data_IF_300400953578
#
_entry.id   IF_300400953578
#
_cell.length_a   1.000
_cell.length_b   1.000
_cell.length_c   1.000
_cell.angle_alpha   90.00
_cell.angle_beta   90.00
_cell.angle_gamma   90.00
#
_symmetry.space_group_name_H-M   'P 1'
#
loop_
_entity.id
_entity.type
_entity.pdbx_description
1 polymer ?
#
# COMPACT_ATOMS: atom_id res chain seq x y z
N UNK A 1 65.13 -26.23 63.22
CA UNK A 1 66.32 -25.76 63.45
C UNK A 1 66.25 -24.48 62.47
N UNK A 2 66.19 -23.43 62.72
CA UNK A 2 66.15 -22.00 62.16
C UNK A 2 65.67 -21.46 60.63
N UNK A 3 65.31 -20.64 60.25
CA UNK A 3 64.71 -19.19 60.89
C UNK A 3 64.32 -18.35 59.23
N UNK A 4 62.56 -18.03 60.05
CA UNK A 4 62.63 -16.16 59.54
C UNK A 4 62.37 -15.76 58.25
N UNK A 5 61.11 -15.35 57.42
CA UNK A 5 60.91 -14.17 57.54
C UNK A 5 62.52 -12.66 56.97
N UNK A 6 62.46 -12.26 55.86
CA UNK A 6 61.59 -10.96 55.53
C UNK A 6 61.70 -10.33 54.47
N UNK A 7 60.94 -9.58 53.32
CA UNK A 7 60.77 -7.96 53.08
C UNK A 7 61.56 -7.47 52.59
N UNK A 8 61.48 -6.89 51.33
CA UNK A 8 61.45 -5.50 50.58
C UNK A 8 61.04 -5.61 49.00
N UNK A 9 59.63 -5.11 48.72
CA UNK A 9 59.49 -3.91 48.50
C UNK A 9 60.14 -2.99 47.25
N UNK A 10 59.29 -2.86 45.53
CA UNK A 10 59.72 -2.00 45.28
C UNK A 10 57.87 -1.68 44.79
N UNK A 11 57.47 -0.73 45.05
CA UNK A 11 56.18 0.40 44.32
C UNK A 11 56.67 0.47 43.01
N UNK A 12 55.70 0.11 41.70
CA UNK A 12 55.43 1.63 40.81
C UNK A 12 53.77 1.64 40.54
N UNK A 13 52.92 2.01 41.05
CA UNK A 13 51.79 3.31 40.59
C UNK A 13 50.88 2.58 39.45
N UNK A 14 49.54 2.75 40.31
CA UNK A 14 48.33 3.08 39.80
C UNK A 14 48.42 3.94 39.28
N UNK A 15 46.91 4.01 37.96
CA UNK A 15 45.90 4.56 38.40
C UNK A 15 44.92 3.41 37.18
N UNK A 16 43.54 3.19 38.41
CA UNK A 16 42.48 3.91 38.42
C UNK A 16 41.62 4.22 37.21
N UNK A 17 40.11 3.21 36.78
CA UNK A 17 39.24 2.94 37.45
C UNK A 17 38.44 2.19 36.48
N UNK A 18 37.44 0.63 37.03
CA UNK A 18 37.22 0.17 36.16
C UNK A 18 35.78 -0.09 36.98
N UNK A 19 35.19 0.76 37.26
CA UNK A 19 33.42 0.59 38.14
C UNK A 19 32.31 0.96 37.09
N UNK A 20 32.40 -0.12 36.94
CA UNK A 20 30.84 -1.14 36.16
C UNK A 20 29.75 0.18 35.80
N UNK A 21 29.22 -1.01 34.38
CA UNK A 21 27.39 -0.39 33.83
C UNK A 21 27.02 -1.64 33.44
N UNK A 22 25.78 -2.20 33.95
CA UNK A 22 25.05 -2.96 33.26
C UNK A 22 24.55 -3.32 31.81
N UNK A 23 24.12 -3.94 31.43
CA UNK A 23 23.46 -5.01 30.36
C UNK A 23 23.24 -3.64 28.87
N UNK A 24 23.30 -4.57 27.43
CA UNK A 24 21.90 -4.77 26.77
C UNK A 24 22.40 -5.66 25.81
N UNK A 25 21.32 -6.13 25.34
CA UNK A 25 21.38 -7.04 23.48
C UNK A 25 21.42 -6.24 22.67
N UNK A 26 22.45 -6.43 21.70
CA UNK A 26 22.27 -5.88 20.47
C UNK A 26 20.81 -6.38 19.44
N UNK A 27 20.03 -5.97 19.96
CA UNK A 27 18.86 -6.17 18.73
C UNK A 27 19.67 -5.15 17.62
N UNK A 28 19.67 -5.56 15.70
CA UNK A 28 20.07 -5.08 15.28
C UNK A 28 18.55 -4.18 14.00
N UNK A 29 18.08 -3.66 14.32
CA UNK A 29 17.25 -2.63 13.99
C UNK A 29 17.84 -2.28 13.11
N UNK A 30 17.36 -2.02 11.48
CA UNK A 30 17.29 -1.42 10.42
C UNK A 30 16.58 -0.06 10.60
N UNK A 31 17.83 0.90 9.94
CA UNK A 31 16.88 2.26 10.37
C UNK A 31 15.72 2.61 9.32
N UNK A 32 14.36 2.94 9.99
CA UNK A 32 13.68 3.34 9.15
C UNK A 32 13.75 5.05 8.66
N UNK A 33 13.33 4.85 7.32
CA UNK A 33 13.36 6.28 6.27
C UNK A 33 11.95 6.70 7.06
N UNK A 34 11.99 7.76 6.62
CA UNK A 34 10.78 8.97 6.59
C UNK A 34 9.57 8.05 6.33
N UNK A 35 8.50 7.60 7.28
CA UNK A 35 7.48 7.11 7.08
C UNK A 35 6.45 8.22 6.73
N UNK A 36 5.54 7.98 6.05
CA UNK A 36 4.43 8.98 5.72
C UNK A 36 3.32 9.06 7.14
N UNK A 37 3.09 9.83 7.08
CA UNK A 37 1.44 10.40 8.06
C UNK A 37 1.06 8.87 7.68
N UNK A 38 0.18 7.79 8.45
CA UNK A 38 -0.27 6.87 8.44
C UNK A 38 -1.95 7.61 8.46
N UNK A 39 -2.57 7.96 7.03
CA UNK A 39 -3.80 8.36 7.23
C UNK A 39 -4.98 7.51 7.58
N UNK A 40 -5.94 8.24 8.61
CA UNK A 40 -6.93 7.33 8.97
C UNK A 40 -7.78 7.34 7.47
N UNK A 41 -8.47 6.27 7.36
CA UNK A 41 -10.04 6.07 6.64
C UNK A 41 -10.65 7.04 7.20
N UNK A 42 -10.76 8.22 7.02
CA UNK A 42 -12.05 9.20 6.94
C UNK A 42 -12.85 8.88 6.14
N UNK A 43 -14.20 9.03 6.56
CA UNK A 43 -15.39 9.17 5.90
C UNK A 43 -15.49 10.66 6.00
N UNK A 44 -15.04 10.77 4.70
CA UNK A 44 -15.36 12.17 4.68
C UNK A 44 -16.53 13.00 4.48
N UNK A 45 -17.48 13.79 5.41
CA UNK A 45 -18.29 14.62 5.53
C UNK A 45 -18.25 15.55 3.94
N UNK A 46 -19.49 15.61 3.12
CA UNK A 46 -19.63 16.56 2.27
C UNK A 46 -19.75 18.02 3.11
N UNK A 47 -18.25 18.22 2.82
CA UNK A 47 -17.89 20.30 2.85
C UNK A 47 -18.03 20.63 1.22
N UNK A 48 -18.78 21.55 0.88
CA UNK A 48 -18.31 21.95 -0.42
C UNK A 48 -16.98 22.85 -0.13
N UNK A 49 -15.91 22.36 -0.77
CA UNK A 49 -14.35 22.88 -0.78
C UNK A 49 -14.67 23.75 -2.66
N UNK A 50 -14.54 25.30 -2.18
CA UNK A 50 -14.59 25.72 -3.41
C UNK A 50 -13.12 25.89 -4.01
N UNK A 51 -11.93 24.61 -3.87
CA UNK A 51 -10.96 24.50 -4.50
C UNK A 51 -11.00 23.30 -5.48
N UNK A 52 -12.05 22.73 -5.59
CA UNK A 52 -12.51 21.68 -6.37
C UNK A 52 -13.27 22.03 -7.69
N UNK A 53 -13.23 23.18 -8.48
CA UNK A 53 -13.60 23.18 -9.20
C UNK A 53 -12.71 23.65 -10.50
N UNK A 54 -13.11 22.86 -11.70
CA UNK A 54 -12.17 22.72 -12.85
C UNK A 54 -11.81 24.41 -13.53
N UNK A 55 -10.71 24.84 -12.92
CA UNK A 55 -10.48 25.88 -14.17
C UNK A 55 -10.27 25.90 -15.79
N UNK A 56 -10.61 24.90 -16.51
CA UNK A 56 -10.92 25.07 -17.82
C UNK A 56 -11.82 23.65 -17.96
N UNK A 57 -12.18 23.04 -19.66
CA UNK A 57 -13.03 22.35 -19.58
C UNK A 57 -12.04 20.76 -19.60
N UNK A 58 -12.86 20.15 -18.99
CA UNK A 58 -12.27 18.60 -18.56
C UNK A 58 -12.01 17.92 -20.27
N UNK A 59 -11.00 16.91 -20.49
CA UNK A 59 -10.98 16.23 -21.07
C UNK A 59 -10.52 14.81 -20.91
N UNK A 60 -11.65 14.48 -21.40
CA UNK A 60 -11.71 12.93 -21.02
C UNK A 60 -10.90 12.01 -21.31
N UNK A 61 -10.15 11.27 -20.07
CA UNK A 61 -9.12 10.66 -20.41
C UNK A 61 -9.29 8.75 -20.52
N UNK A 62 -10.09 8.39 -19.87
CA UNK A 62 -10.82 6.98 -20.14
C UNK A 62 -12.15 7.22 -19.94
N UNK A 63 -13.03 6.24 -21.19
CA UNK A 63 -14.48 6.09 -20.91
C UNK A 63 -14.43 4.43 -21.12
N UNK A 64 -15.31 3.84 -19.93
CA UNK A 64 -14.92 2.19 -20.43
C UNK A 64 -16.91 1.89 -20.03
N UNK A 65 -17.18 0.97 -20.56
CA UNK A 65 -18.16 -0.15 -19.82
C UNK A 65 -17.77 -1.86 -20.11
N UNK A 66 -18.44 -2.09 -19.16
CA UNK A 66 -17.51 -3.37 -17.99
C UNK A 66 -18.70 -4.02 -17.45
N UNK A 67 -19.48 -5.01 -17.06
CA UNK A 67 -20.20 -5.91 -16.31
C UNK A 67 -21.40 -4.79 -15.91
N UNK A 68 -21.92 -4.49 -16.91
CA UNK A 68 -23.28 -3.16 -16.39
C UNK A 68 -22.67 -1.62 -15.50
N UNK A 69 -21.03 -1.38 -15.40
CA UNK A 69 -20.69 -0.25 -14.85
C UNK A 69 -20.46 0.31 -16.21
N UNK A 70 -20.48 2.12 -16.12
CA UNK A 70 -20.50 2.64 -17.08
C UNK A 70 -19.25 3.87 -16.19
N UNK A 71 -17.90 4.06 -16.50
CA UNK A 71 -16.83 5.09 -16.21
C UNK A 71 -16.66 5.77 -16.88
N UNK A 72 -16.25 7.09 -16.52
CA UNK A 72 -15.64 8.02 -17.45
C UNK A 72 -15.04 8.88 -16.22
N UNK A 73 -13.54 8.52 -16.88
CA UNK A 73 -12.36 9.70 -16.06
C UNK A 73 -12.25 11.26 -17.17
N UNK A 74 -12.18 11.96 -16.09
CA UNK A 74 -12.05 13.30 -17.23
C UNK A 74 -10.83 13.92 -16.06
N UNK A 75 -10.04 14.95 -16.56
CA UNK A 75 -9.21 15.55 -15.93
C UNK A 75 -9.15 17.45 -16.31
N UNK A 76 -9.48 17.76 -15.37
CA UNK A 76 -8.86 19.72 -15.87
C UNK A 76 -7.98 20.37 -14.59
N UNK A 77 -7.44 21.21 -15.83
CA UNK A 77 -6.62 22.10 -14.74
C UNK A 77 -7.26 22.79 -13.83
N UNK A 78 -7.06 22.56 -12.35
CA UNK A 78 -7.69 23.52 -10.92
C UNK A 78 -6.63 24.61 -11.13
N UNK A 79 -6.68 25.49 -9.52
CA UNK A 79 -6.19 26.64 -9.33
C UNK A 79 -5.16 27.09 -8.47
N UNK A 80 -4.96 25.31 -8.26
CA UNK A 80 -3.47 25.51 -7.30
C UNK A 80 -2.42 25.38 -7.92
N UNK A 81 -1.55 26.97 -7.50
CA UNK A 81 -0.02 26.61 -8.16
C UNK A 81 0.90 25.52 -7.35
N UNK A 82 1.64 24.57 -8.41
CA UNK A 82 2.46 23.89 -7.35
C UNK A 82 3.84 24.81 -7.47
N UNK A 83 4.27 24.91 -5.64
CA UNK A 83 5.60 25.49 -5.11
C UNK A 83 6.31 25.17 -6.06
N UNK A 84 7.56 26.75 -6.44
CA UNK A 84 8.54 26.29 -7.18
C UNK A 84 8.19 26.00 -7.99
N UNK A 85 7.50 25.94 -9.17
CA UNK A 85 7.23 25.88 -10.91
C UNK A 85 5.94 26.67 -11.19
N UNK A 86 6.22 26.68 -12.31
CA UNK A 86 4.97 27.63 -13.23
C UNK A 86 3.63 26.47 -13.32
N UNK A 87 4.13 25.41 -12.79
CA UNK A 87 2.62 24.73 -13.55
C UNK A 87 1.71 24.54 -12.22
N UNK A 88 0.49 24.21 -13.20
CA UNK A 88 -1.12 23.89 -11.90
C UNK A 88 -1.46 22.68 -11.96
N UNK A 89 -1.65 22.63 -10.67
CA UNK A 89 -2.36 20.81 -10.36
C UNK A 89 -3.82 20.94 -11.12
N UNK A 90 -3.96 19.67 -11.58
CA UNK A 90 -5.41 18.59 -11.79
C UNK A 90 -6.13 18.46 -11.14
N UNK A 91 -7.68 18.15 -11.48
CA UNK A 91 -8.62 17.53 -10.47
C UNK A 91 -9.40 16.16 -11.90
N UNK A 92 -9.17 15.13 -11.56
CA UNK A 92 -10.12 13.97 -11.97
C UNK A 92 -11.34 13.54 -11.71
N UNK A 93 -12.23 14.30 -12.56
CA UNK A 93 -13.46 14.00 -12.07
C UNK A 93 -14.28 12.63 -12.28
N UNK A 94 -14.68 11.78 -11.62
CA UNK A 94 -14.80 10.58 -11.72
C UNK A 94 -16.52 10.53 -11.92
N UNK A 95 -16.99 10.07 -12.99
CA UNK A 95 -18.38 9.85 -13.32
C UNK A 95 -18.97 8.08 -13.39
N UNK A 96 -19.47 7.50 -12.75
CA UNK A 96 -19.83 6.19 -12.52
C UNK A 96 -21.31 6.22 -11.88
N UNK A 97 -21.47 4.97 -13.34
CA UNK A 97 -23.10 4.31 -13.38
C UNK A 97 -22.67 2.79 -13.26
N UNK A 98 -23.80 2.65 -12.64
CA UNK A 98 -24.52 0.83 -12.24
C UNK A 98 -25.61 0.60 -12.83
N UNK A 99 -26.03 -0.11 -14.29
CA UNK A 99 -26.86 -0.66 -14.84
C UNK A 99 -27.73 0.96 -14.94
N UNK A 100 -27.18 1.62 -15.94
CA UNK A 100 -27.99 2.61 -15.78
C UNK A 100 -28.20 3.70 -14.86
N UNK A 101 -28.36 3.18 -13.31
CA UNK A 101 -28.39 4.04 -12.50
C UNK A 101 -26.74 4.88 -12.28
N UNK A 102 -26.95 6.75 -12.42
CA UNK A 102 -25.96 7.37 -11.69
C UNK A 102 -25.69 6.58 -10.24
N UNK A 103 -24.64 6.75 -10.11
CA UNK A 103 -24.06 6.30 -8.02
C UNK A 103 -22.82 7.39 -8.26
N UNK A 104 -22.25 7.87 -8.80
CA UNK A 104 -21.14 9.66 -8.77
C UNK A 104 -21.21 9.82 -9.67
N UNK A 105 -21.58 11.52 -9.94
CA UNK A 105 -21.38 12.38 -11.05
C UNK A 105 -20.38 13.42 -10.91
N UNK A 106 -19.11 13.45 -11.81
CA UNK A 106 -18.30 14.42 -11.72
C UNK A 106 -17.30 14.48 -10.16
N UNK A 107 -17.33 13.19 -9.39
CA UNK A 107 -16.93 13.00 -8.33
C UNK A 107 -15.48 13.73 -8.31
N UNK A 108 -14.49 14.80 -7.66
CA UNK A 108 -13.46 14.94 -7.80
C UNK A 108 -12.39 14.48 -6.77
N UNK A 109 -11.61 14.01 -7.45
CA UNK A 109 -10.10 13.72 -6.88
C UNK A 109 -9.23 14.75 -7.21
N UNK A 110 -8.48 15.28 -5.78
CA UNK A 110 -7.40 16.34 -6.08
C UNK A 110 -6.07 15.85 -5.31
N UNK A 111 -5.16 15.78 -5.38
CA UNK A 111 -3.53 15.78 -4.97
C UNK A 111 -4.26 15.41 -3.34
N UNK A 112 -4.85 16.48 -2.61
CA UNK A 112 -5.18 16.53 -1.12
C UNK A 112 -6.24 15.33 -0.96
N UNK A 113 -6.70 14.52 -2.11
CA UNK A 113 -7.93 13.54 -1.50
C UNK A 113 -6.76 12.39 -1.73
N UNK A 114 -6.14 12.58 -2.73
CA UNK A 114 -5.18 11.24 -3.18
C UNK A 114 -4.15 10.96 -1.60
N UNK A 115 -3.58 11.89 -1.24
CA UNK A 115 -2.10 12.24 0.05
C UNK A 115 -3.02 11.81 1.05
N UNK A 116 -4.39 12.33 1.48
CA UNK A 116 -5.22 12.99 2.42
C UNK A 116 -4.60 14.13 3.79
N UNK A 117 -4.07 14.65 2.76
CA UNK A 117 -3.45 16.09 3.41
C UNK A 117 -3.51 17.46 2.60
N UNK A 118 -2.73 18.56 2.76
CA UNK A 118 -2.68 19.19 1.88
C UNK A 118 -1.33 19.04 1.27
N UNK A 119 -0.86 19.69 -0.04
CA UNK A 119 0.44 19.74 -0.28
C UNK A 119 0.37 20.51 -1.57
N UNK A 120 1.68 21.31 -1.54
CA UNK A 120 1.65 22.38 -2.83
C UNK A 120 2.91 21.77 -3.55
N UNK A 121 3.80 20.86 -3.56
CA UNK A 121 5.15 20.49 -4.35
C UNK A 121 4.80 19.24 -5.34
N UNK A 122 3.97 18.29 -5.07
CA UNK A 122 2.99 17.74 -5.90
C UNK A 122 1.99 17.52 -6.52
N UNK A 123 1.76 17.20 -8.16
CA UNK A 123 0.16 17.56 -8.56
C UNK A 123 -0.40 16.46 -9.05
N UNK A 124 -1.40 16.19 -9.13
CA UNK A 124 -2.28 15.23 -9.66
C UNK A 124 -1.35 14.50 -10.93
N UNK A 125 -1.05 13.18 -10.88
CA UNK A 125 -0.66 12.67 -11.89
C UNK A 125 -1.62 11.29 -12.85
N UNK A 126 -0.60 11.01 -13.63
CA UNK A 126 -1.51 9.25 -14.17
C UNK A 126 -2.51 8.87 -13.35
N UNK A 127 -3.85 8.89 -13.67
CA UNK A 127 -5.25 8.04 -13.19
C UNK A 127 -5.95 7.07 -14.33
N UNK A 128 -6.07 5.99 -13.58
CA UNK A 128 -6.00 4.85 -14.64
C UNK A 128 -7.61 4.07 -13.75
N UNK A 129 -8.58 3.49 -14.18
CA UNK A 129 -9.46 2.10 -13.88
C UNK A 129 -8.66 1.04 -13.53
N UNK A 130 -8.15 0.41 -12.75
CA UNK A 130 -7.32 -0.77 -12.53
C UNK A 130 -7.97 -1.76 -12.70
N UNK A 131 -9.05 -1.89 -11.75
CA UNK A 131 -10.13 -3.11 -12.21
C UNK A 131 -11.41 -2.69 -12.11
N UNK A 132 -12.13 -4.08 -12.34
CA UNK A 132 -13.72 -3.34 -12.48
C UNK A 132 -14.47 -4.79 -11.95
N UNK A 133 -14.82 -5.02 -10.83
CA UNK A 133 -15.34 -6.35 -10.15
C UNK A 133 -17.34 -5.93 -10.42
N UNK A 134 -17.75 -6.88 -9.82
CA UNK A 134 -19.44 -6.85 -9.88
C UNK A 134 -19.94 -5.74 -9.05
N UNK A 135 -19.09 -5.70 -8.06
CA UNK A 135 -19.34 -5.08 -6.43
C UNK A 135 -18.47 -3.66 -6.62
N UNK A 136 -17.54 -3.43 -7.35
CA UNK A 136 -16.59 -2.12 -7.15
C UNK A 136 -15.95 -1.82 -8.22
N UNK A 137 -15.78 -0.17 -8.31
CA UNK A 137 -14.61 -0.02 -9.37
C UNK A 137 -13.25 0.77 -8.54
N UNK A 138 -12.32 0.27 -9.22
CA UNK A 138 -11.00 0.29 -8.26
C UNK A 138 -10.76 1.59 -9.52
N UNK A 139 -10.56 2.48 -8.91
CA UNK A 139 -9.29 3.45 -9.78
C UNK A 139 -7.89 3.96 -9.23
N UNK A 140 -7.06 4.05 -9.56
CA UNK A 140 -5.84 4.23 -8.80
C UNK A 140 -4.92 5.40 -9.28
N UNK A 141 -4.84 6.52 -8.67
CA UNK A 141 -4.92 7.91 -8.67
C UNK A 141 -2.88 8.25 -7.89
N UNK A 142 -2.52 9.02 -8.62
CA UNK A 142 -1.25 9.33 -8.02
C UNK A 142 -0.67 11.13 -7.96
N UNK A 143 -0.29 11.28 -6.92
CA UNK A 143 0.25 12.50 -6.89
C UNK A 143 1.94 13.03 -7.22
N UNK A 144 2.60 13.24 -7.57
CA UNK A 144 3.75 13.42 -8.07
C UNK A 144 4.45 14.47 -8.14
N UNK A 145 6.00 14.81 -7.97
CA UNK A 145 6.60 15.91 -7.73
C UNK A 145 6.74 15.84 -9.63
N UNK A 146 6.62 17.69 -10.36
CA UNK A 146 6.42 17.98 -11.25
C UNK A 146 7.86 17.03 -12.21
N UNK A 147 7.58 16.37 -12.73
CA UNK A 147 8.56 15.77 -13.85
C UNK A 147 9.68 14.98 -13.01
N UNK A 148 9.20 14.16 -12.24
CA UNK A 148 9.79 13.04 -11.68
C UNK A 148 9.05 11.80 -11.03
N UNK A 149 9.00 10.44 -10.80
CA UNK A 149 8.47 9.33 -10.62
C UNK A 149 8.23 9.73 -8.62
N UNK A 150 8.52 10.73 -7.83
CA UNK A 150 8.61 10.75 -6.92
C UNK A 150 7.27 11.34 -6.19
N UNK A 151 6.44 9.96 -5.84
CA UNK A 151 5.16 10.42 -5.52
C UNK A 151 4.39 9.63 -4.47
N UNK A 152 2.97 9.33 -4.41
CA UNK A 152 2.50 8.71 -3.68
C UNK A 152 1.04 8.25 -4.22
N UNK A 153 0.44 7.62 -4.58
CA UNK A 153 -0.82 6.41 -4.98
C UNK A 153 -2.20 6.01 -3.75
N UNK A 154 -2.83 6.37 -4.21
CA UNK A 154 -4.13 5.42 -3.44
C UNK A 154 -4.76 5.10 -4.37
N UNK A 155 -5.44 3.76 -3.78
CA UNK A 155 -6.79 2.88 -4.36
C UNK A 155 -7.75 3.69 -4.23
N UNK A 156 -8.90 3.97 -4.79
CA UNK A 156 -10.22 4.29 -4.89
C UNK A 156 -10.84 3.25 -5.18
N UNK A 157 -11.78 2.75 -4.06
CA UNK A 157 -12.90 2.16 -4.23
C UNK A 157 -14.46 2.28 -4.22
N UNK A 158 -14.62 2.40 -5.74
CA UNK A 158 -16.07 2.96 -5.84
C UNK A 158 -17.29 1.81 -6.09
N UNK A 159 -17.79 1.79 -4.58
CA UNK A 159 -18.74 0.53 -4.81
C UNK A 159 -20.52 0.50 -5.42
N UNK A 160 -20.63 -0.98 -5.43
CA UNK A 160 -22.34 -0.32 -6.34
C UNK A 160 -23.53 -0.38 -5.05
N UNK A 161 -23.48 0.18 -3.85
CA UNK A 161 -24.22 0.90 -2.61
C UNK A 161 -23.63 2.65 -2.89
N UNK A 162 -23.06 2.71 -3.85
CA UNK A 162 -22.58 4.15 -3.52
C UNK A 162 -21.57 4.76 -2.51
N UNK A 163 -21.14 3.99 -2.13
CA UNK A 163 -19.72 4.61 -1.13
C UNK A 163 -18.66 4.30 -2.13
N UNK A 164 -17.27 5.45 -1.64
CA UNK A 164 -16.07 5.75 -1.85
C UNK A 164 -15.45 5.18 -0.44
N UNK A 165 -14.07 4.60 -1.11
CA UNK A 165 -13.46 4.63 -0.03
C UNK A 165 -12.15 4.71 -0.36
N UNK A 166 -11.23 5.52 0.24
CA UNK A 166 -9.69 6.14 -0.21
C UNK A 166 -8.67 5.13 0.69
N UNK A 167 -7.74 4.25 -0.10
CA UNK A 167 -6.78 3.59 0.72
C UNK A 167 -5.43 3.97 0.30
N UNK A 168 -4.70 4.78 0.86
CA UNK A 168 -3.30 5.20 0.73
C UNK A 168 -2.10 3.70 0.27
N UNK A 169 -1.61 4.12 -0.62
CA UNK A 169 -0.73 2.79 -0.89
C UNK A 169 0.71 2.88 0.16
N UNK A 170 1.28 2.08 0.68
CA UNK A 170 2.19 2.11 1.71
C UNK A 170 3.68 2.86 1.42
N UNK A 171 4.30 2.57 0.09
CA UNK A 171 5.37 3.05 -0.37
C UNK A 171 5.21 3.54 -1.66
N UNK A 172 5.97 4.13 -2.11
CA UNK A 172 5.81 4.43 -3.98
C UNK A 172 5.97 3.34 -5.00
N UNK A 173 5.54 3.38 -6.23
CA UNK A 173 5.48 2.92 -7.20
C UNK A 173 7.16 1.85 -7.25
N UNK A 174 7.23 0.77 -7.31
CA UNK A 174 8.31 -0.75 -7.67
C UNK A 174 7.44 -2.01 -7.61
N UNK A 175 7.83 -2.74 -7.47
CA UNK A 175 7.35 -4.35 -7.60
C UNK A 175 6.62 -4.63 -6.88
N UNK A 176 6.37 -4.21 -5.85
CA UNK A 176 5.60 -4.23 -4.24
C UNK A 176 3.95 -3.57 -4.66
N UNK A 177 3.46 -3.45 -5.79
CA UNK A 177 2.64 -2.77 -5.98
C UNK A 177 1.67 -4.25 -6.61
N UNK A 178 1.83 -4.96 -6.76
CA UNK A 178 1.08 -6.46 -6.84
C UNK A 178 0.50 -6.77 -5.74
N UNK A 179 1.24 -6.88 -4.52
CA UNK A 179 0.96 -7.30 -3.05
C UNK A 179 -0.02 -6.78 -2.68
N UNK A 180 0.46 -5.83 -2.95
CA UNK A 180 -0.05 -4.15 -2.52
C UNK A 180 -1.64 -4.09 -2.38
N UNK A 181 -1.73 -3.99 -4.16
CA UNK A 181 -2.96 -3.53 -4.68
C UNK A 181 -3.72 -5.04 -4.94
N UNK A 182 -3.61 -5.79 -4.51
CA UNK A 182 -4.46 -7.21 -4.44
C UNK A 182 -4.84 -7.21 -2.37
N UNK A 183 -4.10 -7.08 -1.67
CA UNK A 183 -4.47 -6.91 -0.32
C UNK A 183 -5.28 -5.84 -0.10
N UNK A 184 -5.25 -4.91 -0.80
CA UNK A 184 -5.96 -3.32 -0.85
C UNK A 184 -7.43 -3.92 -1.50
N UNK A 185 -7.14 -4.25 -2.51
CA UNK A 185 -8.69 -4.74 -3.36
C UNK A 185 -9.34 -5.99 -2.59
N UNK A 186 -8.56 -6.76 -2.55
CA UNK A 186 -9.19 -8.57 -1.83
C UNK A 186 -9.76 -8.13 -0.71
N UNK A 187 -8.99 -7.50 0.05
CA UNK A 187 -9.85 -6.71 1.58
C UNK A 187 -11.40 -6.12 1.49
N UNK A 188 -10.75 -5.21 0.45
CA UNK A 188 -12.44 -4.17 0.25
C UNK A 188 -13.43 -5.58 -0.12
N UNK A 189 -12.88 -5.86 -0.67
CA UNK A 189 -14.10 -6.74 -1.38
C UNK A 189 -14.87 -8.25 -0.15
N UNK A 190 -13.64 -8.35 0.56
CA UNK A 190 -13.92 -9.30 1.58
C UNK A 190 -15.24 -8.43 2.88
N UNK A 191 -14.63 -7.09 3.02
CA UNK A 191 -15.63 -6.31 3.35
C UNK A 191 -16.84 -5.65 3.01
N UNK A 192 -17.42 -6.47 1.95
CA UNK A 192 -18.59 -5.63 1.26
C UNK A 192 -19.56 -6.82 2.36
N UNK A 193 -21.40 -6.57 2.22
CA UNK A 193 -21.87 -6.66 2.71
C UNK A 193 -23.13 -7.12 1.64
N UNK A 194 -23.25 -8.17 1.56
CA UNK A 194 -23.23 -9.36 1.26
C UNK A 194 -21.74 -9.51 0.43
N UNK A 195 -21.05 -10.39 0.89
CA UNK A 195 -19.78 -10.94 0.11
C UNK A 195 -19.61 -11.83 -1.10
N UNK A 196 -19.38 -10.84 -2.17
CA UNK A 196 -19.46 -10.83 -3.68
C UNK A 196 -18.30 -12.24 -4.29
N UNK A 197 -18.87 -13.38 -3.80
CA UNK A 197 -17.81 -14.22 -4.23
C UNK A 197 -17.02 -14.34 -6.08
N UNK A 198 -18.04 -14.00 -6.85
CA UNK A 198 -17.29 -14.04 -7.95
C UNK A 198 -16.33 -12.48 -8.32
N UNK A 199 -16.74 -11.44 -7.56
CA UNK A 199 -16.23 -10.37 -7.46
C UNK A 199 -14.56 -10.92 -6.64
N UNK A 200 -14.09 -11.42 -5.45
CA UNK A 200 -13.23 -11.77 -4.99
C UNK A 200 -12.16 -12.67 -6.20
N UNK A 201 -12.42 -13.68 -6.36
CA UNK A 201 -12.70 -14.81 -7.46
C UNK A 201 -11.63 -13.48 -8.60
N UNK A 202 -12.20 -12.85 -9.32
CA UNK A 202 -11.81 -11.84 -10.14
C UNK A 202 -10.28 -11.16 -9.69
N UNK A 203 -10.47 -10.46 -8.53
CA UNK A 203 -9.16 -9.71 -8.02
C UNK A 203 -8.26 -10.89 -7.83
N UNK A 204 -8.30 -12.27 -7.29
CA UNK A 204 -7.37 -13.45 -7.36
C UNK A 204 -7.04 -13.90 -8.65
N UNK A 205 -7.89 -13.70 -9.65
CA UNK A 205 -7.41 -14.20 -11.25
C UNK A 205 -6.66 -12.96 -11.82
N UNK A 206 -6.78 -11.82 -11.58
CA UNK A 206 -6.09 -10.44 -11.67
C UNK A 206 -4.73 -10.40 -11.28
N UNK A 207 -4.79 -10.91 -9.42
CA UNK A 207 -2.87 -10.33 -9.45
C UNK A 207 -2.37 -12.08 -8.95
N UNK A 208 -2.89 -12.93 -9.31
CA UNK A 208 -2.60 -14.52 -9.08
C UNK A 208 -2.46 -15.26 -10.28
N UNK A 209 -1.13 -16.42 -10.22
CA UNK A 209 -1.07 -17.73 -11.07
C UNK A 209 -3.00 -18.32 -10.79
N UNK A 210 -2.70 -19.11 -11.59
CA UNK A 210 -3.52 -20.19 -11.26
C UNK A 210 -3.62 -21.33 -10.00
N UNK A 211 -2.27 -21.51 -9.64
CA UNK A 211 -1.76 -22.10 -8.50
C UNK A 211 -2.57 -20.93 -7.49
N UNK A 212 -2.17 -19.94 -7.15
CA UNK A 212 -2.63 -19.34 -6.27
C UNK A 212 -3.74 -19.33 -6.06
N UNK A 213 -5.05 -19.30 -7.09
CA UNK A 213 -6.31 -19.05 -7.41
C UNK A 213 -6.83 -20.48 -6.86
N UNK A 214 -6.06 -21.22 -6.78
CA UNK A 214 -6.36 -22.83 -6.48
C UNK A 214 -6.49 -22.91 -5.21
N UNK A 215 -5.43 -22.03 -4.72
CA UNK A 215 -4.73 -22.44 -3.12
C UNK A 215 -5.97 -21.53 -2.59
N UNK A 216 -6.32 -20.29 -2.75
CA UNK A 216 -7.45 -19.89 -2.33
C UNK A 216 -9.12 -20.44 -2.25
N UNK A 217 -9.45 -20.96 -3.57
CA UNK A 217 -10.48 -22.00 -3.51
C UNK A 217 -10.35 -23.07 -2.38
N UNK A 218 -9.57 -23.76 -2.40
CA UNK A 218 -9.08 -24.64 -1.46
C UNK A 218 -9.57 -24.26 0.11
N UNK A 219 -8.79 -23.45 0.63
CA UNK A 219 -7.94 -22.92 1.96
C UNK A 219 -9.25 -21.69 2.15
N UNK A 220 -9.90 -21.24 1.82
CA UNK A 220 -11.42 -20.12 1.41
C UNK A 220 -10.78 -18.55 1.41
N UNK A 221 -11.35 -17.95 1.66
CA UNK A 221 -10.61 -16.15 1.15
C UNK A 221 -10.32 -15.17 2.35
N UNK A 222 -10.47 -15.95 3.44
CA UNK A 222 -9.71 -15.30 4.35
C UNK A 222 -8.09 -16.02 4.76
N UNK A 223 -7.89 -16.98 4.06
CA UNK A 223 -6.39 -17.90 4.64
C UNK A 223 -5.38 -17.23 4.22
N UNK A 224 -5.42 -15.52 3.54
CA UNK A 224 -4.29 -15.03 3.45
C UNK A 224 -3.93 -14.28 4.44
N UNK A 225 -5.03 -13.98 5.41
CA UNK A 225 -4.55 -13.06 6.54
C UNK A 225 -4.08 -14.12 7.86
N UNK A 226 -3.19 -13.34 8.86
CA UNK A 226 -2.97 -14.34 10.29
C UNK A 226 -4.45 -14.32 10.62
N UNK A 227 -4.86 -15.17 11.86
CA UNK A 227 -5.70 -15.78 12.50
C UNK A 227 -6.62 -14.48 13.27
N UNK A 228 -5.68 -13.94 13.13
CA UNK A 228 -5.97 -13.01 14.45
C UNK A 228 -6.74 -11.44 13.47
N UNK A 229 -6.16 -11.21 12.28
CA UNK A 229 -6.38 -10.16 11.69
C UNK A 229 -8.01 -10.34 11.15
N UNK A 230 -8.11 -11.78 10.81
CA UNK A 230 -9.17 -12.06 10.42
C UNK A 230 -10.26 -12.42 11.92
N UNK A 231 -10.29 -12.90 12.92
CA UNK A 231 -10.31 -12.91 13.85
C UNK A 231 -10.97 -11.68 14.76
N UNK A 232 -9.39 -11.23 15.20
CA UNK A 232 -10.10 -10.48 16.27
C UNK A 232 -10.40 -8.61 15.51
N UNK A 233 -9.21 -8.09 14.82
CA UNK A 233 -9.67 -7.78 14.20
C UNK A 233 -10.90 -7.31 12.84
N UNK A 234 -11.28 -8.25 12.56
CA UNK A 234 -11.90 -8.40 10.92
C UNK A 234 -11.48 -7.75 10.24
N UNK A 235 -10.63 -7.78 9.57
CA UNK A 235 -9.56 -7.64 8.57
C UNK A 235 -9.69 -5.91 8.74
N UNK A 236 -10.11 -5.02 9.55
CA UNK A 236 -9.71 -3.21 10.22
C UNK A 236 -8.35 -3.26 10.67
N UNK A 237 -7.17 -3.36 10.05
CA UNK A 237 -5.98 -2.79 10.06
C UNK A 237 -5.52 -2.56 9.42
N UNK A 238 -3.95 -1.68 9.13
CA UNK A 238 -3.47 -1.08 8.57
C UNK A 238 -2.07 -2.05 7.77
N UNK A 239 -1.73 -1.84 6.85
CA UNK A 239 -0.70 -2.99 6.60
C UNK A 239 0.93 -2.22 5.72
N UNK A 240 1.92 -3.04 5.75
CA UNK A 240 3.16 -2.04 5.16
C UNK A 240 3.54 -3.77 4.04
N UNK A 241 4.41 -3.61 2.96
CA UNK A 241 4.76 -4.45 2.36
C UNK A 241 6.41 -4.41 2.07
N UNK A 242 6.98 -5.20 2.46
CA UNK A 242 8.55 -5.31 2.04
C UNK A 242 9.23 -6.48 1.03
N UNK A 243 9.71 -6.38 0.26
CA UNK A 243 10.07 -7.26 -0.42
C UNK A 243 11.53 -7.54 -0.29
N UNK A 244 11.64 -9.24 -0.37
CA UNK A 244 12.88 -9.82 -0.54
C UNK A 244 13.01 -10.71 -1.34
N UNK A 245 14.55 -10.45 -1.84
CA UNK A 245 15.09 -11.55 -3.12
C UNK A 245 15.82 -12.28 -3.00
N UNK A 246 15.91 -13.54 -2.94
CA UNK A 246 16.25 -14.75 -2.78
C UNK A 246 16.90 -15.88 -3.60
N UNK A 247 17.80 -15.18 -3.70
CA UNK A 247 18.86 -15.89 -5.13
C UNK A 247 19.35 -17.53 -4.40
N UNK A 248 18.86 -18.68 -4.87
CA UNK A 248 19.15 -20.10 -4.44
C UNK A 248 19.77 -20.79 -5.65
N UNK A 249 20.74 -21.65 -5.70
CA UNK A 249 21.49 -21.91 -6.72
C UNK A 249 21.10 -21.65 -8.34
N UNK A 250 21.17 -20.30 -8.93
CA UNK A 250 21.17 -19.40 -9.85
C UNK A 250 19.35 -18.96 -10.10
N UNK A 251 18.37 -19.74 -9.05
CA UNK A 251 16.96 -19.38 -9.53
C UNK A 251 16.98 -17.82 -8.52
N UNK A 252 16.00 -16.99 -9.18
CA UNK A 252 15.93 -15.83 -8.61
C UNK A 252 14.59 -15.72 -7.84
N UNK A 253 13.93 -15.55 -6.66
CA UNK A 253 12.72 -15.73 -5.94
C UNK A 253 12.70 -14.34 -5.71
N UNK A 254 11.32 -13.63 -5.78
CA UNK A 254 11.12 -12.76 -5.23
C UNK A 254 9.77 -13.13 -4.22
N UNK A 255 10.07 -12.30 -2.90
CA UNK A 255 8.77 -12.32 -1.67
C UNK A 255 8.40 -11.12 -1.45
N UNK A 256 7.08 -11.05 -1.55
CA UNK A 256 6.37 -9.58 -0.63
C UNK A 256 6.10 -10.35 0.75
N UNK A 257 6.83 -9.54 1.76
CA UNK A 257 6.37 -9.91 3.34
C UNK A 257 5.41 -8.75 3.72
N UNK A 258 3.72 -9.42 3.98
CA UNK A 258 3.03 -8.33 4.10
C UNK A 258 3.25 -7.97 5.94
N UNK A 259 3.28 -6.83 6.29
CA UNK A 259 2.73 -6.74 7.74
C UNK A 259 1.48 -6.04 7.98
N UNK A 260 0.51 -6.37 9.14
CA UNK A 260 -0.07 -6.06 9.47
C UNK A 260 -0.43 -5.30 10.78
N UNK A 261 -1.24 -4.25 11.33
CA UNK A 261 -1.04 -3.37 12.47
C UNK A 261 -2.16 -2.92 12.90
N UNK A 262 -2.16 -2.97 13.81
CA UNK A 262 -3.68 -2.56 14.46
C UNK A 262 -2.96 -0.82 14.54
N UNK A 263 -5.10 -0.56 13.66
CA UNK A 263 -4.96 0.92 13.73
C UNK A 263 -4.43 1.79 14.90
N UNK A 264 -5.36 1.53 16.08
CA UNK A 264 -5.30 3.06 17.26
C UNK A 264 -3.61 2.27 18.21
N UNK A 265 -3.05 1.16 17.73
CA UNK A 265 -1.73 1.05 18.62
C UNK A 265 -0.81 1.28 17.73
N UNK A 266 -0.33 1.07 16.64
CA UNK A 266 0.52 1.02 15.52
C UNK A 266 1.21 -0.22 16.00
N UNK A 267 1.17 -1.53 16.92
CA UNK A 267 1.90 -2.65 16.93
C UNK A 267 1.72 -3.20 15.34
N UNK A 268 2.50 -4.02 15.76
CA UNK A 268 2.62 -5.22 14.40
C UNK A 268 1.25 -6.00 15.10
N UNK A 269 0.56 -7.05 14.42
CA UNK A 269 -0.34 -8.10 14.58
C UNK A 269 -0.32 -9.24 14.20
N UNK A 270 0.64 -9.42 13.20
CA UNK A 270 0.76 -10.20 12.52
C UNK A 270 1.55 -10.47 10.97
N UNK A 271 2.49 -11.03 10.36
CA UNK A 271 2.74 -10.69 8.93
C UNK A 271 2.02 -12.56 8.22
N UNK A 272 2.21 -12.26 6.95
CA UNK A 272 2.10 -13.23 6.11
C UNK A 272 3.09 -13.10 4.62
N UNK A 273 3.57 -14.07 4.22
CA UNK A 273 4.30 -14.46 3.08
C UNK A 273 3.87 -14.65 1.69
N UNK A 274 4.41 -14.24 0.74
CA UNK A 274 3.87 -13.94 -0.32
C UNK A 274 4.68 -14.28 -1.20
N UNK A 275 4.63 -15.50 -2.31
CA UNK A 275 5.96 -15.36 -3.25
C UNK A 275 5.20 -15.13 -4.82
N UNK A 276 5.87 -14.39 -5.25
CA UNK A 276 5.99 -13.25 -6.42
C UNK A 276 6.27 -14.65 -7.63
N UNK A 277 5.51 -14.55 -8.42
CA UNK A 277 5.83 -15.05 -9.98
C UNK A 277 6.42 -14.27 -11.26
N UNK A 278 8.06 -14.49 -11.77
CA UNK A 278 8.33 -13.37 -12.38
C UNK A 278 8.69 -14.52 -13.53
N UNK A 279 8.21 -13.43 -14.87
CA UNK A 279 8.23 -13.76 -16.48
C UNK A 279 9.71 -13.30 -16.67
N UNK A 280 10.19 -13.85 -17.55
CA UNK A 280 11.41 -12.85 -18.35
C UNK A 280 10.84 -12.07 -19.66
N UNK A 281 11.22 -10.91 -19.54
CA UNK A 281 10.68 -10.17 -19.93
C UNK A 281 11.87 -10.24 -21.50
N UNK A 282 11.52 -9.32 -22.86
CA UNK A 282 12.54 -9.54 -24.21
C UNK A 282 13.81 -9.15 -23.93
N UNK A 283 14.29 -8.61 -23.22
CA UNK A 283 15.24 -8.25 -22.43
C UNK A 283 16.44 -9.38 -21.62
N UNK A 284 15.26 -10.23 -21.40
CA UNK A 284 15.88 -11.57 -20.19
C UNK A 284 15.93 -11.04 -19.03
N UNK A 285 15.76 -9.68 -18.15
CA UNK A 285 15.28 -9.41 -17.07
C UNK A 285 13.79 -10.13 -16.35
N UNK A 286 13.80 -10.36 -15.52
CA UNK A 286 13.13 -10.91 -14.78
C UNK A 286 11.61 -10.30 -14.19
N UNK A 287 10.59 -9.41 -14.68
CA UNK A 287 9.33 -8.65 -14.00
C UNK A 287 8.39 -9.51 -13.17
N UNK A 288 8.29 -9.25 -12.09
CA UNK A 288 7.34 -10.06 -11.23
C UNK A 288 6.06 -8.88 -11.39
N UNK A 289 4.56 -9.85 -11.72
CA UNK A 289 3.43 -9.33 -12.08
C UNK A 289 2.45 -10.13 -11.84
N UNK A 290 2.99 -11.13 -10.93
CA UNK A 290 1.79 -12.31 -10.41
C UNK A 290 2.36 -12.55 -8.87
N UNK A 291 1.05 -13.07 -7.93
CA UNK A 291 0.69 -13.81 -6.82
C UNK A 291 1.11 -15.03 -7.14
N UNK A 292 2.36 -15.87 -6.86
CA UNK A 292 2.47 -17.27 -6.93
C UNK A 292 1.82 -18.42 -5.79
N UNK A 293 2.20 -17.69 -4.75
CA UNK A 293 1.55 -18.97 -3.35
C UNK A 293 1.55 -17.18 -2.34
N UNK A 294 1.02 -18.06 -1.14
CA UNK A 294 0.70 -17.49 -0.17
C UNK A 294 1.21 -18.67 1.31
N UNK A 295 1.96 -18.46 2.07
CA UNK A 295 2.42 -18.90 3.18
C UNK A 295 1.67 -18.43 4.68
N UNK A 296 0.46 -19.22 4.56
CA UNK A 296 0.46 -19.41 6.45
C UNK A 296 1.48 -19.37 7.27
N UNK A 297 1.36 -18.22 8.48
CA UNK A 297 2.66 -18.04 9.22
C UNK A 297 3.01 -18.88 10.21
#
# INVERSE_FOLDING_TARGET
MKNRLTTFAARLLLPVLAATCLLTACRNTPKQAPQQPVAQAAAQSAGRDTTLQPSAEPVTQQDTTCCGWHVVLQTAANNTQIRGTNLRDSTLLVTISKNGKLLFDRKPITTRTVLGGEDDTRQLGPSFVSLITNTTVYIIAGAYVPDSDDGFASVFAFSRNGSLSVYPMPESYDYFDIATEFYIMYTHENLQRPVDRPSLQKVAREYGTEAFVRQLDKDGPLSIYPPIVAGKYHLDVDFSVYTETLEEAGNIREWANMYFYDKQQQRSVGSMRVELAGEKNEYNDIGYNKINRIYAP
#
